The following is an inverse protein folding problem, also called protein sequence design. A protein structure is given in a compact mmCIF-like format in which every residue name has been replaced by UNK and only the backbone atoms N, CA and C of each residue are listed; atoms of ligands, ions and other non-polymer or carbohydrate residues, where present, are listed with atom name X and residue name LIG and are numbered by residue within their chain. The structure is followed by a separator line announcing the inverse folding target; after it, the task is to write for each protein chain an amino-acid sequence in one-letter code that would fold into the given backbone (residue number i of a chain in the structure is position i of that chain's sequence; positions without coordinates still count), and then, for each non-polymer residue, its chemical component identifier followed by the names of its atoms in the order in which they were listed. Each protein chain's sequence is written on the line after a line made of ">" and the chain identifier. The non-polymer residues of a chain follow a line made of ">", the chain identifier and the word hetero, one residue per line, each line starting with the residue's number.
data_IF_126708677623
#
_entry.id   IF_126708677623
#
_cell.length_a   1.000
_cell.length_b   1.000
_cell.length_c   1.000
_cell.angle_alpha   90.00
_cell.angle_beta   90.00
_cell.angle_gamma   90.00
#
_symmetry.space_group_name_H-M   'P 1'
#
loop_
_entity.id
_entity.type
_entity.pdbx_description
1 polymer ?
#
# COMPACT_ATOMS: atom_id res chain seq x y z
N UNK A 1 31.29 -13.44 123.55
CA UNK A 1 32.33 -11.92 123.00
C UNK A 1 31.83 -10.66 123.76
N UNK A 2 32.57 -10.08 124.25
CA UNK A 2 33.21 -8.90 124.50
C UNK A 2 33.05 -7.81 124.03
N UNK A 3 32.58 -7.05 123.38
CA UNK A 3 32.91 -5.68 122.47
C UNK A 3 33.52 -4.65 123.37
N UNK A 4 34.71 -4.57 122.55
CA UNK A 4 35.65 -4.11 123.65
C UNK A 4 35.91 -2.65 122.67
N UNK A 5 35.28 -2.09 121.84
CA UNK A 5 34.80 -1.25 121.51
C UNK A 5 33.94 -0.99 119.88
N UNK A 6 33.96 0.47 119.58
CA UNK A 6 33.42 0.59 118.32
C UNK A 6 34.29 1.73 117.42
N UNK A 7 34.04 1.36 116.31
CA UNK A 7 35.53 2.03 115.70
C UNK A 7 34.21 2.76 114.46
N UNK A 8 33.94 4.45 114.61
CA UNK A 8 33.13 4.82 113.62
C UNK A 8 33.79 5.01 112.47
N UNK A 9 33.74 5.54 111.68
CA UNK A 9 34.50 5.93 110.04
C UNK A 9 33.60 6.91 110.03
N UNK A 10 33.72 8.08 110.09
CA UNK A 10 32.58 9.35 109.56
C UNK A 10 33.44 9.86 108.07
N UNK A 11 32.57 9.58 106.96
CA UNK A 11 33.27 9.83 105.69
C UNK A 11 32.40 11.33 105.35
N UNK A 12 32.87 12.06 104.55
CA UNK A 12 32.18 13.19 104.01
C UNK A 12 31.26 13.04 102.44
N UNK A 13 30.17 13.28 102.60
CA UNK A 13 29.63 12.48 101.01
C UNK A 13 30.11 13.49 100.32
N UNK A 14 30.77 14.74 100.24
CA UNK A 14 31.56 15.23 98.83
C UNK A 14 32.74 14.39 98.80
N UNK A 15 33.11 13.52 99.35
CA UNK A 15 34.43 12.61 98.78
C UNK A 15 33.51 11.33 97.44
N UNK A 16 32.24 10.90 97.73
CA UNK A 16 31.21 9.96 97.34
C UNK A 16 30.81 10.82 95.71
N UNK A 17 30.42 12.02 96.04
CA UNK A 17 29.70 13.16 95.32
C UNK A 17 30.71 13.38 94.01
N UNK A 18 32.50 13.57 94.60
CA UNK A 18 33.29 13.60 93.53
C UNK A 18 33.74 12.38 92.45
N UNK A 19 33.65 11.44 93.37
CA UNK A 19 33.75 9.89 92.78
C UNK A 19 32.81 9.40 91.43
N UNK A 20 31.64 10.30 92.19
CA UNK A 20 30.14 9.64 91.45
C UNK A 20 30.15 10.59 90.26
N UNK A 21 30.68 11.87 90.32
CA UNK A 21 30.78 12.63 88.84
C UNK A 21 31.55 12.25 88.46
N UNK A 22 32.99 11.82 88.34
CA UNK A 22 33.95 10.91 87.64
C UNK A 22 33.74 9.54 86.93
N UNK A 23 32.36 8.96 87.47
CA UNK A 23 32.11 7.46 86.68
C UNK A 23 30.71 7.80 86.00
N UNK A 24 30.02 8.98 85.75
CA UNK A 24 28.72 9.33 84.53
C UNK A 24 29.37 9.08 83.35
N UNK A 25 28.83 8.72 82.65
CA UNK A 25 29.42 8.27 81.15
C UNK A 25 29.00 9.71 80.08
N UNK A 26 28.27 10.23 80.76
CA UNK A 26 27.69 11.41 79.77
C UNK A 26 27.19 12.71 80.27
N UNK A 27 27.88 13.86 79.75
CA UNK A 27 27.78 14.82 80.69
C UNK A 27 26.98 15.82 81.86
N UNK A 28 25.76 15.13 80.89
CA UNK A 28 24.29 15.70 81.56
C UNK A 28 24.17 14.10 82.23
N UNK A 29 24.57 13.06 82.67
CA UNK A 29 24.46 11.80 83.65
C UNK A 29 24.26 12.24 84.96
N UNK A 30 23.28 12.44 86.23
CA UNK A 30 23.58 12.40 87.18
C UNK A 30 23.42 11.06 87.54
N UNK A 31 24.09 11.25 88.58
CA UNK A 31 24.72 9.91 89.36
C UNK A 31 24.14 10.23 90.96
N UNK A 32 23.39 9.38 92.06
CA UNK A 32 23.06 9.42 92.94
C UNK A 32 23.31 8.50 93.77
N UNK A 33 23.65 8.33 95.06
CA UNK A 33 24.01 7.55 96.07
C UNK A 33 22.76 7.64 96.80
N UNK A 34 21.79 6.99 96.88
CA UNK A 34 20.48 6.92 97.74
C UNK A 34 20.60 5.69 98.86
N UNK A 35 19.67 6.15 100.01
CA UNK A 35 19.40 5.16 100.97
C UNK A 35 18.27 4.36 100.59
N UNK A 36 17.78 3.23 101.63
CA UNK A 36 16.71 2.64 101.59
C UNK A 36 15.11 3.67 101.62
N UNK A 37 15.45 4.66 102.11
CA UNK A 37 14.22 5.55 101.95
C UNK A 37 14.27 6.28 100.74
N UNK A 38 15.04 6.37 99.65
CA UNK A 38 15.23 7.46 98.81
C UNK A 38 15.91 8.49 99.01
N UNK A 39 16.83 8.55 100.27
CA UNK A 39 17.36 9.91 100.76
C UNK A 39 18.71 10.00 99.82
N UNK A 40 19.26 11.08 99.59
CA UNK A 40 20.41 11.16 98.96
C UNK A 40 21.68 11.39 99.68
N UNK A 41 22.37 10.13 99.53
CA UNK A 41 23.65 10.36 100.87
C UNK A 41 24.85 10.82 99.82
N UNK A 42 24.86 10.93 98.68
CA UNK A 42 25.90 11.64 97.62
C UNK A 42 24.87 11.49 96.37
N UNK A 43 25.68 12.59 95.44
CA UNK A 43 25.14 12.86 93.97
C UNK A 43 25.89 13.85 93.72
N UNK A 44 25.91 14.48 92.09
CA UNK A 44 26.13 15.04 91.09
C UNK A 44 26.10 16.67 92.11
N UNK A 45 24.49 16.84 92.50
CA UNK A 45 24.15 18.28 93.11
C UNK A 45 24.91 18.30 94.49
N UNK A 46 25.29 19.79 94.51
CA UNK A 46 25.63 19.61 96.35
C UNK A 46 24.74 20.11 97.47
N UNK A 47 24.13 19.46 97.12
CA UNK A 47 22.48 18.71 97.93
C UNK A 47 22.68 17.54 98.39
N UNK A 48 22.78 17.57 100.17
CA UNK A 48 23.09 16.02 100.83
C UNK A 48 21.59 16.04 101.54
N UNK A 49 20.85 14.63 101.37
CA UNK A 49 19.94 14.58 102.41
C UNK A 49 17.95 15.08 101.87
N UNK A 50 18.25 15.22 101.15
CA UNK A 50 17.28 15.07 100.34
C UNK A 50 16.02 13.83 99.71
N UNK A 51 14.83 13.54 99.68
CA UNK A 51 14.11 12.51 98.95
C UNK A 51 14.47 12.45 97.36
N UNK A 52 14.90 11.85 96.78
CA UNK A 52 15.09 11.44 95.79
C UNK A 52 13.30 10.91 95.19
N UNK A 53 12.86 11.45 94.30
CA UNK A 53 11.57 10.85 93.73
C UNK A 53 11.77 9.95 92.43
N UNK A 54 12.25 8.97 92.75
CA UNK A 54 12.97 7.90 91.65
C UNK A 54 11.89 7.16 90.80
N UNK A 55 10.54 7.13 91.49
CA UNK A 55 9.37 6.86 90.74
C UNK A 55 8.69 7.73 90.14
N UNK A 56 9.10 9.12 89.90
CA UNK A 56 8.60 10.25 89.15
C UNK A 56 9.55 10.16 88.12
N UNK A 57 10.93 9.79 88.35
CA UNK A 57 11.79 9.70 87.24
C UNK A 57 11.84 8.59 86.52
N UNK A 58 11.64 7.79 87.01
CA UNK A 58 11.24 6.38 86.46
C UNK A 58 10.22 6.73 85.34
N UNK A 59 9.30 7.08 85.38
CA UNK A 59 7.97 7.57 84.89
C UNK A 59 8.20 8.53 83.96
N UNK A 60 9.11 9.57 83.99
CA UNK A 60 9.10 10.29 83.07
C UNK A 60 10.21 9.89 81.77
N UNK A 61 9.30 10.16 80.84
CA UNK A 61 9.72 9.52 78.95
C UNK A 61 11.39 10.36 78.51
N UNK A 62 11.27 11.50 79.09
CA UNK A 62 12.75 12.05 79.09
C UNK A 62 13.65 11.63 79.49
N UNK A 63 13.79 10.76 80.61
CA UNK A 63 15.10 10.06 81.77
C UNK A 63 15.18 8.82 81.30
N UNK A 64 16.11 8.14 80.93
CA UNK A 64 16.67 7.01 81.21
C UNK A 64 16.92 6.66 82.76
N UNK A 65 16.52 5.93 83.38
CA UNK A 65 16.86 5.89 85.27
C UNK A 65 16.81 4.26 84.92
N UNK A 66 18.39 4.36 85.85
CA UNK A 66 18.92 2.72 86.09
C UNK A 66 19.05 2.93 87.67
N UNK A 67 19.10 1.59 87.95
CA UNK A 67 18.96 1.60 89.88
C UNK A 67 19.85 0.42 89.64
N UNK A 68 21.06 0.55 90.44
CA UNK A 68 21.78 -0.63 91.27
C UNK A 68 21.59 -0.80 92.84
N UNK A 69 20.76 -2.19 93.43
CA UNK A 69 21.17 -2.35 94.75
C UNK A 69 22.29 -2.60 95.14
N UNK A 70 22.92 -2.51 96.05
CA UNK A 70 24.22 -2.64 97.06
C UNK A 70 23.53 -3.57 97.76
N UNK A 71 23.90 -5.12 97.97
CA UNK A 71 23.46 -6.14 98.73
C UNK A 71 24.06 -5.59 100.39
N UNK A 72 25.33 -5.55 100.51
CA UNK A 72 25.81 -5.10 101.67
C UNK A 72 25.77 -3.85 102.58
N UNK A 73 25.62 -3.16 102.06
CA UNK A 73 25.18 -1.22 102.44
C UNK A 73 24.07 -1.09 102.76
N UNK A 74 22.73 -1.85 102.08
CA UNK A 74 21.64 -0.96 101.72
C UNK A 74 21.23 -0.08 101.13
N UNK A 75 22.48 0.27 99.88
CA UNK A 75 22.84 1.81 99.15
C UNK A 75 22.09 1.33 97.84
N UNK A 76 21.45 2.49 97.41
CA UNK A 76 21.64 2.08 95.46
C UNK A 76 22.14 3.46 94.95
N UNK A 77 22.61 2.78 93.80
CA UNK A 77 22.96 4.05 93.20
C UNK A 77 22.01 4.01 91.63
N UNK A 78 21.49 4.86 91.52
CA UNK A 78 20.70 5.95 90.97
C UNK A 78 21.47 6.73 89.99
N UNK A 79 21.32 6.08 88.37
CA UNK A 79 21.84 7.11 87.21
C UNK A 79 20.81 7.62 86.31
N UNK A 80 20.99 8.77 86.43
CA UNK A 80 19.32 9.42 85.46
C UNK A 80 20.58 10.18 84.34
N UNK A 81 19.94 9.75 83.13
CA UNK A 81 20.74 9.84 81.60
C UNK A 81 19.42 10.47 80.85
N UNK A 82 19.38 11.56 80.53
CA UNK A 82 18.37 12.18 79.61
C UNK A 82 18.80 11.67 78.46
N UNK A 83 17.38 11.26 77.97
CA UNK A 83 17.45 10.70 76.64
C UNK A 83 17.68 11.12 75.21
N UNK A 84 17.69 12.90 75.34
CA UNK A 84 18.31 13.04 74.36
C UNK A 84 19.14 13.38 74.15
N UNK A 85 20.48 13.17 75.08
CA UNK A 85 21.96 12.95 74.72
C UNK A 85 22.25 11.52 74.32
N UNK A 86 20.97 10.30 74.82
CA UNK A 86 21.14 9.49 73.62
C UNK A 86 21.12 9.37 72.60
N UNK A 87 20.24 10.37 71.89
CA UNK A 87 19.59 10.51 70.36
C UNK A 87 20.58 11.35 70.26
N UNK A 88 21.97 12.48 70.74
CA UNK A 88 22.35 13.33 69.93
C UNK A 88 23.22 12.85 69.74
N UNK A 89 23.64 11.44 69.81
CA UNK A 89 24.85 10.76 68.99
C UNK A 89 24.28 9.81 68.10
N UNK A 90 23.28 9.13 68.00
CA UNK A 90 22.32 8.54 67.24
C UNK A 90 22.25 10.18 65.64
N UNK A 91 21.83 11.06 66.12
CA UNK A 91 21.39 12.07 64.71
C UNK A 91 22.88 12.55 64.09
N UNK A 92 23.99 12.41 64.17
CA UNK A 92 25.32 12.23 63.61
C UNK A 92 25.56 10.99 62.99
N UNK A 93 24.82 9.90 63.00
CA UNK A 93 25.03 8.76 62.15
C UNK A 93 23.84 8.78 61.15
N UNK A 94 22.56 8.80 62.23
CA UNK A 94 21.19 9.11 60.70
C UNK A 94 21.74 10.18 59.76
N UNK A 95 22.23 11.43 60.38
CA UNK A 95 22.46 12.46 59.21
C UNK A 95 23.46 12.05 58.06
N UNK A 96 24.14 11.54 58.47
CA UNK A 96 25.52 10.79 57.87
C UNK A 96 25.20 9.53 56.60
N UNK A 97 24.17 9.03 57.38
CA UNK A 97 23.37 7.54 56.67
C UNK A 97 22.66 8.16 55.51
N UNK A 98 21.54 9.40 55.75
CA UNK A 98 20.58 10.55 54.64
C UNK A 98 22.21 10.74 53.91
N UNK A 99 22.79 11.50 54.31
CA UNK A 99 23.78 12.05 53.54
C UNK A 99 24.75 11.03 52.38
N UNK A 100 24.68 9.95 52.60
CA UNK A 100 25.45 8.93 51.76
C UNK A 100 23.98 8.37 50.56
N UNK A 101 22.90 8.30 51.32
CA UNK A 101 21.98 7.73 51.11
C UNK A 101 21.44 9.05 49.56
N UNK A 102 21.76 10.36 49.51
CA UNK A 102 21.50 11.16 48.87
C UNK A 102 22.05 11.03 47.80
N UNK A 103 23.49 11.26 48.33
CA UNK A 103 24.67 11.11 46.95
C UNK A 103 24.94 10.05 46.17
N UNK A 104 24.65 8.84 47.16
CA UNK A 104 24.33 7.62 46.29
C UNK A 104 22.74 7.70 45.11
N UNK A 105 21.72 8.30 45.18
CA UNK A 105 20.50 8.45 44.84
C UNK A 105 20.66 8.92 43.74
N UNK A 106 21.35 9.96 43.65
CA UNK A 106 21.80 11.12 42.97
C UNK A 106 22.88 10.49 41.96
N UNK A 107 24.00 9.71 41.98
CA UNK A 107 24.75 9.23 41.31
C UNK A 107 24.15 8.16 40.07
N UNK A 108 23.14 7.08 40.70
CA UNK A 108 22.36 6.55 40.04
C UNK A 108 21.53 6.50 39.17
N UNK A 109 20.77 7.86 39.14
CA UNK A 109 19.90 8.84 38.55
C UNK A 109 21.16 9.88 37.84
N UNK A 110 21.50 10.03 37.86
CA UNK A 110 22.79 10.51 36.82
C UNK A 110 23.30 9.10 35.94
N UNK A 111 23.31 8.34 36.85
CA UNK A 111 23.90 7.02 35.73
C UNK A 111 22.79 6.57 34.84
N UNK A 112 21.49 6.95 35.27
CA UNK A 112 20.61 6.05 34.10
C UNK A 112 20.57 7.35 33.16
N UNK A 113 20.34 8.60 33.67
CA UNK A 113 20.47 9.45 32.89
C UNK A 113 21.19 9.54 31.62
N UNK A 114 22.32 9.17 31.55
CA UNK A 114 23.39 8.81 30.90
C UNK A 114 23.03 7.49 29.67
N UNK A 115 23.11 6.89 30.74
CA UNK A 115 22.71 5.44 30.16
C UNK A 115 20.99 5.27 28.97
N UNK A 116 20.42 6.39 29.44
CA UNK A 116 18.93 6.98 28.51
C UNK A 116 19.65 7.45 27.56
N UNK A 117 20.39 8.39 27.86
CA UNK A 117 20.72 9.34 26.03
C UNK A 117 21.62 8.28 25.58
N UNK A 118 22.78 7.72 25.82
CA UNK A 118 23.31 6.85 24.70
C UNK A 118 23.17 5.91 24.77
N UNK A 119 22.45 4.91 25.01
CA UNK A 119 22.09 3.86 24.23
C UNK A 119 20.46 4.22 24.23
N UNK A 120 19.59 4.13 25.32
CA UNK A 120 18.15 4.12 24.78
C UNK A 120 17.32 4.87 23.68
N UNK A 121 17.87 6.51 23.77
CA UNK A 121 17.70 7.10 22.68
C UNK A 121 18.16 6.72 21.29
N UNK A 122 19.55 6.44 20.84
CA UNK A 122 19.56 6.26 20.04
C UNK A 122 19.13 4.81 19.05
N UNK A 123 19.14 3.55 19.81
CA UNK A 123 18.74 2.66 19.55
C UNK A 123 16.87 2.55 18.95
N UNK A 124 16.17 3.69 19.82
CA UNK A 124 14.71 3.59 19.81
C UNK A 124 14.44 4.29 18.23
N UNK A 125 15.73 5.38 17.96
CA UNK A 125 15.71 6.37 16.99
C UNK A 125 16.21 5.12 15.32
N UNK A 126 16.61 4.31 15.39
CA UNK A 126 17.04 3.05 14.40
C UNK A 126 15.61 2.19 13.96
N UNK A 127 14.93 2.10 15.32
CA UNK A 127 13.58 1.30 15.67
C UNK A 127 12.65 2.40 14.84
N UNK A 128 12.30 3.43 14.88
CA UNK A 128 11.41 3.91 14.40
C UNK A 128 11.97 4.08 12.74
N UNK A 129 13.34 4.40 12.73
CA UNK A 129 13.08 4.36 11.18
C UNK A 129 12.95 3.04 10.45
N UNK A 130 13.40 2.15 10.88
CA UNK A 130 13.08 0.98 10.53
C UNK A 130 11.95 0.28 10.30
N UNK A 131 10.99 0.99 10.92
CA UNK A 131 9.56 0.74 10.65
C UNK A 131 8.69 1.50 9.64
N UNK A 132 9.35 3.10 9.37
CA UNK A 132 8.92 3.66 8.81
C UNK A 132 10.05 3.77 7.45
N UNK A 133 10.78 3.13 7.59
CA UNK A 133 11.44 3.02 5.89
C UNK A 133 10.82 1.87 4.79
N UNK A 134 10.04 0.90 5.95
CA UNK A 134 9.10 -0.44 5.23
C UNK A 134 8.18 0.62 4.09
N UNK A 135 7.90 1.84 4.24
CA UNK A 135 7.15 3.05 3.46
C UNK A 135 7.98 3.72 2.40
N UNK A 136 8.85 4.23 2.46
CA UNK A 136 9.63 5.36 1.89
C UNK A 136 11.00 5.11 1.92
N UNK A 137 11.18 4.84 0.91
CA UNK A 137 12.43 4.44 0.97
C UNK A 137 13.96 5.25 0.12
N UNK A 138 14.07 6.56 0.64
CA UNK A 138 14.94 7.71 0.21
C UNK A 138 15.33 8.43 1.42
N UNK A 139 14.90 7.78 2.75
CA UNK A 139 15.59 8.91 3.69
C UNK A 139 16.57 7.50 4.10
N UNK A 140 17.76 8.33 4.81
CA UNK A 140 19.03 7.97 5.46
C UNK A 140 19.40 8.50 7.05
N UNK A 141 19.48 7.39 7.80
CA UNK A 141 19.54 7.67 9.22
C UNK A 141 21.08 8.48 9.62
N UNK A 142 20.86 10.31 9.93
CA UNK A 142 22.07 10.89 9.65
C UNK A 142 22.06 11.49 11.47
N UNK A 143 23.02 11.74 11.29
CA UNK A 143 23.18 12.16 13.29
C UNK A 143 24.11 10.98 13.90
N UNK A 144 25.00 10.21 13.59
CA UNK A 144 25.69 8.72 13.95
C UNK A 144 26.77 9.26 13.82
N UNK A 145 27.07 10.14 14.12
CA UNK A 145 29.24 10.40 14.27
C UNK A 145 29.72 9.54 15.17
N UNK A 146 30.12 9.04 15.10
CA UNK A 146 31.26 8.16 16.03
C UNK A 146 32.02 6.92 15.51
N UNK A 147 32.42 6.12 16.42
CA UNK A 147 33.22 4.97 16.42
C UNK A 147 32.35 3.67 16.97
N UNK A 148 31.33 3.96 17.84
CA UNK A 148 30.35 3.31 18.52
C UNK A 148 29.85 2.04 17.66
N UNK A 149 29.25 1.27 18.71
CA UNK A 149 28.57 -0.26 17.84
C UNK A 149 27.22 0.36 16.83
N UNK A 150 27.01 0.74 17.65
CA UNK A 150 25.60 1.71 17.08
C UNK A 150 25.77 2.50 15.68
N UNK A 151 26.99 3.45 15.66
CA UNK A 151 27.03 3.97 14.75
C UNK A 151 27.40 2.99 13.67
N UNK A 152 28.24 1.64 13.55
CA UNK A 152 29.30 0.78 12.98
C UNK A 152 27.83 0.14 11.90
N UNK A 153 26.62 0.25 13.06
CA UNK A 153 24.63 -0.32 12.60
C UNK A 153 23.89 -0.17 11.90
N UNK A 154 24.20 1.43 12.20
CA UNK A 154 23.79 2.24 11.31
C UNK A 154 24.61 2.96 10.18
N UNK A 155 25.62 2.48 9.61
CA UNK A 155 26.22 3.08 8.55
C UNK A 155 26.12 1.34 7.48
N UNK A 156 26.12 0.38 8.17
CA UNK A 156 25.82 -1.18 7.27
C UNK A 156 24.42 -0.87 7.12
N UNK A 157 23.09 -0.60 7.90
CA UNK A 157 21.69 -0.32 7.15
C UNK A 157 21.88 0.50 6.23
N UNK A 158 22.18 1.94 6.39
CA UNK A 158 22.43 2.76 4.98
C UNK A 158 22.81 2.09 3.82
N UNK A 159 24.25 1.47 4.52
CA UNK A 159 24.50 0.43 2.97
C UNK A 159 23.93 -0.08 2.19
N UNK A 160 23.09 -1.02 3.08
CA UNK A 160 22.19 -2.42 2.84
C UNK A 160 20.61 -1.88 1.98
N UNK A 161 20.25 -0.06 2.48
CA UNK A 161 19.42 0.50 2.02
C UNK A 161 19.80 0.80 0.56
N UNK A 162 21.33 1.70 0.19
CA UNK A 162 22.03 2.01 -0.80
C UNK A 162 21.82 0.84 -1.77
N UNK A 163 22.38 -0.52 -1.47
CA UNK A 163 22.42 -1.56 -2.46
C UNK A 163 20.65 -1.98 -2.84
N UNK A 164 19.89 -2.13 -1.76
CA UNK A 164 18.66 -2.08 -1.94
C UNK A 164 18.15 -1.82 -3.27
N UNK A 165 18.49 -0.05 -3.13
CA UNK A 165 17.67 0.79 -4.12
C UNK A 165 18.50 0.40 -5.51
N UNK A 166 19.78 0.43 -5.37
CA UNK A 166 20.35 0.42 -6.75
C UNK A 166 20.23 -1.44 -7.29
N UNK A 167 19.71 -2.16 -6.41
CA UNK A 167 18.99 -3.45 -6.57
C UNK A 167 17.58 -2.93 -7.53
N UNK A 168 16.71 -2.16 -6.67
CA UNK A 168 15.65 -2.01 -6.99
C UNK A 168 15.38 -1.01 -8.38
N UNK A 169 16.51 -0.58 -8.88
CA UNK A 169 16.38 0.52 -9.99
C UNK A 169 17.04 -0.75 -11.40
N UNK A 170 17.90 -1.84 -10.68
CA UNK A 170 18.52 -2.72 -12.02
C UNK A 170 17.07 -3.71 -12.47
N UNK A 171 16.52 -3.90 -11.14
CA UNK A 171 15.01 -4.61 -11.46
C UNK A 171 13.90 -4.19 -12.24
N UNK A 172 14.02 -2.59 -11.78
CA UNK A 172 12.91 -1.89 -13.10
C UNK A 172 13.22 -1.87 -14.23
N UNK A 173 14.82 -1.81 -14.70
CA UNK A 173 15.29 -1.45 -16.17
C UNK A 173 14.89 -2.92 -16.85
N UNK A 174 15.62 -3.96 -16.20
CA UNK A 174 15.22 -5.50 -16.95
C UNK A 174 14.20 -5.53 -16.68
N UNK A 175 12.96 -5.29 -15.83
CA UNK A 175 11.61 -5.50 -16.61
C UNK A 175 11.08 -4.70 -17.78
N UNK A 176 11.40 -3.26 -17.70
CA UNK A 176 11.38 -2.57 -19.08
C UNK A 176 11.89 -2.93 -20.23
N UNK A 177 13.01 -3.80 -20.35
CA UNK A 177 13.76 -4.15 -21.43
C UNK A 177 13.01 -5.45 -21.64
N UNK A 178 12.41 -6.25 -21.08
CA UNK A 178 12.15 -7.57 -21.10
C UNK A 178 10.42 -7.21 -21.91
N UNK A 179 9.66 -6.56 -20.87
CA UNK A 179 8.41 -5.64 -21.69
C UNK A 179 8.60 -4.99 -23.04
N UNK A 180 9.85 -4.30 -23.44
CA UNK A 180 10.03 -3.90 -24.83
C UNK A 180 10.02 -4.73 -25.85
N UNK A 181 10.90 -5.93 -25.22
CA UNK A 181 11.64 -7.17 -26.04
C UNK A 181 10.29 -8.34 -26.62
N UNK A 182 9.49 -8.29 -25.70
CA UNK A 182 8.27 -8.95 -25.50
C UNK A 182 7.03 -8.04 -26.78
N UNK A 183 7.24 -6.78 -26.34
CA UNK A 183 6.28 -6.11 -26.94
C UNK A 183 6.84 -6.46 -28.78
N UNK A 184 8.19 -6.23 -28.77
CA UNK A 184 9.17 -6.68 -30.05
C UNK A 184 8.72 -7.75 -30.37
N UNK A 185 8.85 -8.99 -30.12
CA UNK A 185 8.52 -10.00 -30.49
C UNK A 185 7.10 -10.43 -31.16
N UNK A 186 6.02 -10.03 -30.27
CA UNK A 186 4.70 -9.92 -30.88
C UNK A 186 4.33 -9.46 -32.25
N UNK A 187 5.12 -7.72 -31.81
CA UNK A 187 4.71 -7.34 -33.43
C UNK A 187 5.56 -8.20 -34.27
N UNK A 188 6.68 -8.40 -34.61
CA UNK A 188 7.49 -9.27 -35.11
C UNK A 188 6.49 -10.62 -35.81
N UNK A 189 5.76 -11.48 -34.53
CA UNK A 189 4.40 -12.06 -35.13
C UNK A 189 3.93 -11.57 -35.89
N UNK A 190 3.44 -10.65 -35.41
CA UNK A 190 2.04 -10.04 -36.51
C UNK A 190 2.19 -10.04 -37.83
N UNK A 191 3.73 -9.37 -38.07
CA UNK A 191 4.09 -9.24 -39.31
C UNK A 191 4.53 -10.84 -40.20
N UNK A 192 5.04 -11.13 -39.23
CA UNK A 192 5.29 -12.62 -39.58
C UNK A 192 3.83 -12.96 -40.34
N UNK A 193 2.90 -13.92 -39.88
CA UNK A 193 1.80 -13.70 -39.92
C UNK A 193 1.09 -13.18 -41.40
N UNK A 194 1.16 -11.94 -41.05
CA UNK A 194 0.71 -10.93 -42.63
C UNK A 194 1.68 -11.17 -43.80
N UNK A 195 2.33 -11.52 -43.56
CA UNK A 195 3.66 -12.01 -44.62
C UNK A 195 3.44 -12.81 -45.13
N UNK A 196 3.13 -14.13 -44.44
CA UNK A 196 2.76 -15.62 -44.56
C UNK A 196 2.23 -15.61 -46.00
N UNK A 197 0.96 -14.62 -46.25
CA UNK A 197 -0.01 -14.89 -47.04
C UNK A 197 1.31 -13.85 -48.21
N UNK A 198 1.39 -14.17 -49.17
CA UNK A 198 2.52 -13.46 -50.63
C UNK A 198 1.43 -12.87 -51.01
N UNK A 199 1.66 -10.81 -51.30
CA UNK A 199 0.56 -10.35 -51.56
C UNK A 199 0.49 -10.40 -53.09
N UNK A 200 2.02 -10.58 -53.54
CA UNK A 200 2.20 -10.46 -54.90
C UNK A 200 1.72 -11.34 -55.45
N UNK A 201 1.77 -12.95 -54.97
CA UNK A 201 1.76 -14.09 -55.86
C UNK A 201 0.11 -14.57 -56.17
N UNK A 202 -0.29 -13.52 -55.48
CA UNK A 202 -2.02 -14.13 -55.13
C UNK A 202 -2.62 -12.84 -56.47
N UNK A 203 -1.89 -11.90 -56.30
CA UNK A 203 -2.19 -10.45 -57.12
C UNK A 203 -1.99 -11.30 -58.43
N UNK A 204 -0.88 -12.32 -58.97
CA UNK A 204 -0.33 -12.77 -60.31
C UNK A 204 -1.17 -13.80 -60.26
N UNK A 205 -1.76 -14.41 -59.67
CA UNK A 205 -2.35 -15.78 -59.81
C UNK A 205 -3.83 -15.21 -60.24
N UNK A 206 -4.53 -13.59 -59.62
CA UNK A 206 -5.91 -13.76 -60.27
C UNK A 206 -5.52 -12.78 -61.71
N UNK A 207 -4.50 -12.39 -61.73
CA UNK A 207 -4.04 -11.57 -63.42
C UNK A 207 -3.99 -12.75 -64.10
N UNK A 208 -3.19 -14.11 -64.29
CA UNK A 208 -3.19 -15.25 -64.70
C UNK A 208 -4.59 -15.84 -65.24
N UNK A 209 -5.31 -16.01 -63.58
CA UNK A 209 -6.49 -16.61 -64.25
C UNK A 209 -7.72 -15.85 -65.14
N UNK A 210 -7.35 -13.98 -64.62
CA UNK A 210 -8.59 -13.29 -65.79
C UNK A 210 -7.81 -13.46 -66.96
N UNK A 211 -6.61 -13.71 -67.26
CA UNK A 211 -5.90 -13.44 -68.41
C UNK A 211 -6.41 -14.89 -69.56
N UNK A 212 -6.69 -16.22 -68.71
CA UNK A 212 -7.16 -17.38 -68.90
C UNK A 212 -9.00 -17.26 -69.54
N UNK A 213 -9.66 -16.51 -68.40
CA UNK A 213 -10.74 -16.04 -68.56
C UNK A 213 -11.22 -15.54 -70.03
N UNK A 214 -10.27 -14.41 -70.19
CA UNK A 214 -10.58 -13.76 -71.70
C UNK A 214 -9.98 -14.67 -72.72
N UNK A 215 -9.29 -15.41 -72.95
CA UNK A 215 -8.54 -16.02 -73.84
C UNK A 215 -10.06 -17.67 -73.53
N UNK A 216 -10.33 -17.49 -73.12
CA UNK A 216 -11.58 -18.26 -73.50
C UNK A 216 -13.28 -17.70 -73.33
N UNK A 217 -13.17 -16.36 -74.09
CA UNK A 217 -14.44 -15.39 -73.90
C UNK A 217 -15.25 -15.53 -72.73
N UNK A 218 -14.78 -16.31 -71.46
CA UNK A 218 -15.25 -16.37 -70.03
C UNK A 218 -15.62 -14.78 -69.58
N UNK A 219 -16.07 -14.19 -69.76
CA UNK A 219 -15.93 -12.50 -69.39
C UNK A 219 -16.67 -12.75 -67.76
N UNK A 220 -17.14 -13.13 -67.50
CA UNK A 220 -17.93 -13.57 -66.10
C UNK A 220 -16.97 -13.79 -65.30
N UNK A 221 -15.98 -14.97 -65.46
CA UNK A 221 -15.03 -15.38 -64.46
C UNK A 221 -13.82 -14.29 -64.62
N UNK A 222 -13.74 -13.77 -65.72
CA UNK A 222 -12.35 -12.58 -65.63
C UNK A 222 -13.30 -11.23 -64.85
N UNK A 223 -14.22 -11.16 -64.92
CA UNK A 223 -14.86 -9.73 -64.11
C UNK A 223 -15.18 -10.08 -62.35
N UNK A 224 -15.30 -11.44 -62.09
CA UNK A 224 -15.18 -12.08 -60.48
C UNK A 224 -13.83 -12.01 -60.41
N UNK A 225 -12.82 -12.05 -61.21
CA UNK A 225 -11.37 -12.39 -60.66
C UNK A 225 -10.45 -10.93 -60.59
N UNK A 226 -10.93 -10.03 -61.10
CA UNK A 226 -10.67 -8.54 -61.51
C UNK A 226 -11.64 -8.18 -59.98
N UNK A 227 -12.69 -8.49 -59.07
CA UNK A 227 -13.37 -7.63 -58.26
C UNK A 227 -12.88 -8.87 -57.36
N UNK A 228 -12.36 -9.72 -57.20
CA UNK A 228 -11.29 -10.67 -56.13
C UNK A 228 -10.14 -9.74 -56.02
N UNK A 229 -9.25 -9.51 -57.03
CA UNK A 229 -8.03 -9.03 -56.89
C UNK A 229 -8.27 -7.15 -55.87
N UNK A 230 -8.89 -6.73 -56.67
CA UNK A 230 -9.05 -5.52 -55.87
C UNK A 230 -9.82 -5.64 -54.57
N UNK A 231 -10.71 -6.35 -54.16
CA UNK A 231 -11.31 -6.68 -52.61
C UNK A 231 -9.89 -6.85 -52.11
N UNK A 232 -8.79 -7.67 -52.89
CA UNK A 232 -7.73 -8.50 -52.26
C UNK A 232 -6.80 -7.18 -52.05
N UNK A 233 -6.65 -6.53 -52.63
CA UNK A 233 -5.49 -5.75 -52.90
C UNK A 233 -5.94 -4.21 -51.67
N UNK A 234 -7.42 -3.95 -51.97
CA UNK A 234 -8.55 -3.25 -50.91
C UNK A 234 -7.71 -3.78 -49.09
N UNK A 235 -7.91 -4.80 -49.16
CA UNK A 235 -7.66 -5.56 -47.64
C UNK A 235 -6.43 -5.48 -47.18
N UNK A 236 -5.24 -5.64 -48.23
CA UNK A 236 -3.85 -5.93 -47.90
C UNK A 236 -3.13 -4.35 -47.62
N UNK A 237 -3.60 -3.52 -48.53
CA UNK A 237 -2.79 -2.15 -49.41
C UNK A 237 -3.54 -1.33 -48.47
N UNK A 238 -2.76 -0.07 -48.31
CA UNK A 238 -3.56 1.23 -47.63
C UNK A 238 -3.66 1.48 -46.54
N UNK A 239 -4.06 2.87 -45.49
CA UNK A 239 -4.29 3.03 -44.21
C UNK A 239 -5.46 1.99 -43.48
N UNK A 240 -4.91 2.35 -42.22
CA UNK A 240 -6.52 1.69 -41.43
C UNK A 240 -7.88 2.77 -41.27
N UNK A 241 -7.56 4.01 -41.82
CA UNK A 241 -8.47 5.09 -41.90
C UNK A 241 -8.94 5.33 -43.46
N UNK A 242 -9.71 5.43 -43.76
CA UNK A 242 -9.99 5.68 -45.53
C UNK A 242 -11.54 6.19 -45.69
N UNK A 243 -11.66 6.88 -46.81
CA UNK A 243 -12.87 7.74 -46.95
C UNK A 243 -14.28 6.26 -46.99
N UNK A 244 -15.24 7.24 -46.43
CA UNK A 244 -16.97 6.32 -47.19
C UNK A 244 -16.75 5.86 -49.16
N UNK A 245 -16.08 6.68 -49.29
CA UNK A 245 -16.12 6.38 -50.90
C UNK A 245 -15.11 5.46 -51.05
N UNK A 246 -14.06 5.30 -50.40
CA UNK A 246 -13.18 4.21 -50.78
C UNK A 246 -13.96 2.69 -50.28
N UNK A 247 -14.67 2.53 -49.05
CA UNK A 247 -15.30 1.50 -48.80
C UNK A 247 -16.62 1.13 -49.52
N UNK A 248 -16.93 1.75 -49.79
CA UNK A 248 -18.51 1.76 -50.97
C UNK A 248 -17.47 1.45 -52.01
N UNK A 249 -16.33 1.64 -52.63
CA UNK A 249 -16.41 1.03 -53.75
C UNK A 249 -15.76 -0.64 -53.64
N UNK A 250 -15.33 -0.77 -52.40
CA UNK A 250 -15.02 -2.10 -52.25
C UNK A 250 -16.63 -3.13 -51.93
N UNK A 251 -17.38 -2.65 -51.53
CA UNK A 251 -18.53 -2.95 -51.16
C UNK A 251 -18.87 -3.57 -53.13
N UNK A 252 -19.08 -2.47 -53.62
CA UNK A 252 -19.57 -2.48 -54.90
C UNK A 252 -18.59 -3.60 -55.63
N UNK A 253 -17.33 -4.03 -55.80
CA UNK A 253 -16.77 -4.73 -55.98
C UNK A 253 -17.12 -6.44 -55.60
N UNK A 254 -17.81 -6.42 -54.00
CA UNK A 254 -18.15 -7.36 -53.63
C UNK A 254 -19.47 -7.78 -54.20
N UNK A 255 -20.25 -6.83 -54.39
CA UNK A 255 -21.95 -7.18 -55.05
C UNK A 255 -21.59 -7.35 -56.03
N UNK A 256 -20.79 -7.44 -57.01
CA UNK A 256 -20.37 -8.16 -58.43
C UNK A 256 -19.90 -9.86 -57.76
N UNK A 257 -19.07 -10.11 -57.07
CA UNK A 257 -18.65 -11.29 -56.63
C UNK A 257 -20.06 -12.01 -55.96
N UNK A 258 -20.68 -11.56 -55.15
CA UNK A 258 -22.16 -11.82 -54.75
C UNK A 258 -23.39 -11.76 -56.05
N UNK A 259 -23.59 -11.47 -57.22
CA UNK A 259 -24.42 -11.56 -57.87
C UNK A 259 -24.17 -12.79 -58.63
N UNK A 260 -23.03 -13.13 -59.00
CA UNK A 260 -22.63 -14.38 -59.65
C UNK A 260 -23.07 -15.27 -58.80
N UNK A 261 -22.72 -15.14 -57.78
CA UNK A 261 -22.13 -16.39 -56.71
C UNK A 261 -23.88 -16.97 -56.55
N UNK A 262 -24.99 -16.42 -56.67
CA UNK A 262 -26.03 -16.35 -56.28
C UNK A 262 -26.85 -16.25 -57.87
N UNK A 263 -26.42 -15.84 -58.71
CA UNK A 263 -27.07 -16.05 -60.01
C UNK A 263 -27.79 -14.72 -60.42
N UNK A 264 -27.84 -14.03 -59.54
CA UNK A 264 -28.81 -12.52 -59.22
C UNK A 264 -29.50 -12.48 -58.87
N UNK A 265 -30.15 -13.73 -57.81
CA UNK A 265 -30.78 -13.56 -56.63
C UNK A 265 -30.47 -12.76 -55.61
N UNK A 266 -29.20 -12.58 -55.10
CA UNK A 266 -29.05 -11.53 -54.12
C UNK A 266 -28.52 -10.05 -54.68
N UNK A 267 -28.82 -9.04 -54.36
CA UNK A 267 -28.54 -8.19 -55.26
C UNK A 267 -28.15 -7.05 -53.60
N UNK A 268 -27.12 -6.18 -53.86
CA UNK A 268 -26.45 -4.93 -52.78
C UNK A 268 -26.80 -3.62 -53.30
N UNK A 269 -28.03 -3.11 -52.89
CA UNK A 269 -28.53 -1.25 -53.24
C UNK A 269 -27.40 -0.51 -52.51
N UNK A 270 -26.71 0.60 -53.35
CA UNK A 270 -25.95 1.57 -52.38
C UNK A 270 -26.78 2.58 -52.98
N UNK A 271 -26.89 3.39 -51.68
CA UNK A 271 -26.78 4.75 -51.37
C UNK A 271 -26.58 5.84 -50.36
N UNK A 272 -25.60 6.41 -51.13
CA UNK A 272 -24.51 7.65 -50.14
C UNK A 272 -24.91 8.69 -50.68
N UNK A 273 -25.18 9.61 -49.62
CA UNK A 273 -25.02 11.14 -49.61
C UNK A 273 -23.60 11.61 -50.23
N UNK A 274 -23.60 12.84 -51.08
CA UNK A 274 -22.42 13.64 -51.30
C UNK A 274 -21.46 13.92 -50.36
N UNK A 275 -21.83 14.31 -49.10
CA UNK A 275 -21.49 14.73 -48.08
C UNK A 275 -20.70 13.69 -47.20
N UNK A 276 -21.70 12.83 -47.18
CA UNK A 276 -21.17 11.30 -46.17
C UNK A 276 -19.86 10.43 -47.44
N UNK A 277 -19.91 10.12 -48.54
CA UNK A 277 -18.66 10.19 -49.37
C UNK A 277 -17.31 10.75 -48.84
N UNK A 278 -17.53 11.89 -48.60
CA UNK A 278 -15.94 12.47 -47.88
C UNK A 278 -15.23 12.32 -46.47
N UNK A 279 -16.17 11.78 -45.53
CA UNK A 279 -16.13 11.44 -44.48
C UNK A 279 -15.19 10.04 -44.78
N UNK A 280 -14.03 10.39 -42.76
CA UNK A 280 -13.31 9.36 -42.87
C UNK A 280 -13.80 8.29 -41.82
N UNK A 281 -13.95 7.22 -42.43
CA UNK A 281 -13.80 5.87 -40.93
C UNK A 281 -12.73 5.08 -41.03
N UNK A 282 -13.01 4.33 -39.65
CA UNK A 282 -12.19 2.91 -39.83
C UNK A 282 -12.47 1.77 -41.01
N UNK A 283 -11.28 1.25 -41.66
CA UNK A 283 -11.43 0.30 -42.86
C UNK A 283 -12.43 -0.89 -42.39
N UNK A 284 -12.68 -1.56 -43.59
CA UNK A 284 -13.60 -2.96 -43.25
C UNK A 284 -14.24 -2.79 -42.10
N UNK A 285 -15.45 -1.77 -41.89
CA UNK A 285 -16.39 -2.00 -41.30
C UNK A 285 -17.83 -2.01 -41.74
N UNK A 286 -18.16 -1.26 -42.98
CA UNK A 286 -19.37 -1.63 -43.55
C UNK A 286 -19.50 -3.31 -43.92
N UNK A 287 -18.45 -3.82 -45.06
CA UNK A 287 -18.21 -5.22 -45.86
C UNK A 287 -18.46 -5.95 -44.41
N UNK A 288 -18.20 -6.65 -43.95
CA UNK A 288 -18.76 -7.85 -42.45
C UNK A 288 -19.91 -7.66 -42.22
N UNK A 289 -20.45 -6.32 -42.04
CA UNK A 289 -21.87 -6.09 -42.21
C UNK A 289 -22.55 -6.74 -43.23
N UNK A 290 -22.11 -6.40 -44.29
CA UNK A 290 -22.85 -7.01 -45.42
C UNK A 290 -22.73 -8.27 -45.35
N UNK A 291 -21.40 -8.48 -45.38
CA UNK A 291 -21.44 -9.77 -45.17
C UNK A 291 -22.36 -11.04 -44.03
N UNK A 292 -22.75 -10.37 -43.24
CA UNK A 292 -23.62 -11.43 -41.99
C UNK A 292 -24.78 -11.16 -42.48
N UNK A 293 -25.11 -9.91 -43.48
CA UNK A 293 -26.90 -9.74 -43.86
C UNK A 293 -27.03 -10.70 -45.24
N UNK A 294 -26.03 -11.09 -46.34
CA UNK A 294 -25.61 -11.87 -46.98
C UNK A 294 -26.26 -13.32 -46.66
N UNK A 295 -25.11 -13.91 -45.43
CA UNK A 295 -24.68 -15.53 -45.49
C UNK A 295 -26.27 -15.80 -44.11
N UNK A 296 -26.36 -14.38 -43.19
CA UNK A 296 -27.10 -15.19 -42.35
C UNK A 296 -28.84 -14.53 -42.25
N UNK A 297 -28.69 -13.76 -43.10
CA UNK A 297 -30.12 -12.98 -43.72
C UNK A 297 -30.72 -13.36 -44.65
N UNK A 298 -30.25 -14.00 -45.67
CA UNK A 298 -30.25 -14.11 -47.56
C UNK A 298 -29.85 -15.43 -47.95
N UNK A 299 -28.82 -15.90 -47.46
CA UNK A 299 -28.66 -17.60 -48.11
C UNK A 299 -29.70 -18.35 -47.83
N UNK A 300 -30.44 -18.68 -47.00
CA UNK A 300 -31.24 -19.52 -46.91
C UNK A 300 -33.03 -19.13 -47.27
N UNK A 301 -33.04 -17.90 -47.80
CA UNK A 301 -34.04 -17.40 -48.28
C UNK A 301 -34.10 -17.92 -49.68
N UNK A 302 -35.29 -18.60 -50.23
CA UNK A 302 -35.24 -19.17 -51.51
C UNK A 302 -36.12 -18.12 -52.87
N UNK A 303 -36.66 -16.71 -52.55
CA UNK A 303 -36.94 -15.72 -53.35
C UNK A 303 -35.51 -14.87 -53.20
N UNK A 304 -35.73 -13.61 -53.81
CA UNK A 304 -34.99 -12.92 -54.35
C UNK A 304 -34.74 -11.75 -52.93
N UNK A 305 -33.26 -11.75 -52.95
CA UNK A 305 -32.66 -10.80 -51.55
C UNK A 305 -32.28 -10.15 -51.77
N UNK A 306 -32.51 -8.60 -50.88
CA UNK A 306 -32.50 -7.07 -51.03
C UNK A 306 -30.98 -6.81 -49.96
N UNK A 307 -29.79 -6.78 -49.83
CA UNK A 307 -28.88 -5.62 -48.98
C UNK A 307 -28.82 -4.24 -49.49
N UNK A 308 -29.52 -3.44 -48.94
CA UNK A 308 -29.34 -2.11 -49.24
C UNK A 308 -28.17 -1.48 -48.04
N UNK A 309 -27.44 -0.72 -48.76
CA UNK A 309 -26.21 0.20 -47.48
C UNK A 309 -26.36 1.80 -47.80
N UNK A 310 -27.17 2.59 -46.81
CA UNK A 310 -27.02 3.93 -47.05
C UNK A 310 -26.27 4.16 -46.09
N UNK A 311 -25.45 6.11 -46.69
CA UNK A 311 -24.58 6.26 -45.79
C UNK A 311 -25.18 7.70 -45.71
N UNK A 312 -25.13 8.53 -44.90
CA UNK A 312 -25.55 9.94 -44.86
C UNK A 312 -24.69 10.75 -43.30
N UNK A 313 -25.19 11.85 -43.46
CA UNK A 313 -24.54 12.82 -42.16
C UNK A 313 -25.66 13.38 -41.55
N UNK A 314 -25.86 13.00 -40.76
CA UNK A 314 -27.36 12.84 -39.39
C UNK A 314 -27.16 14.91 -39.20
N UNK A 315 -27.94 14.96 -38.94
CA UNK A 315 -28.48 16.57 -38.03
C UNK A 315 -27.11 16.70 -36.85
N UNK A 316 -26.38 15.90 -36.34
CA UNK A 316 -25.37 16.25 -35.37
C UNK A 316 -24.22 15.96 -35.81
N UNK A 317 -23.55 16.37 -37.05
CA UNK A 317 -22.41 15.79 -37.96
C UNK A 317 -21.97 14.79 -37.44
N UNK A 318 -22.92 13.87 -37.37
CA UNK A 318 -22.15 11.88 -37.51
C UNK A 318 -22.77 11.82 -38.56
N UNK A 319 -21.33 10.31 -38.75
CA UNK A 319 -21.75 9.69 -39.93
C UNK A 319 -22.65 8.61 -39.69
N UNK A 320 -23.84 8.36 -40.00
CA UNK A 320 -24.46 7.03 -39.96
C UNK A 320 -24.68 6.18 -41.25
N UNK A 321 -24.11 5.18 -41.13
CA UNK A 321 -23.91 3.91 -41.77
C UNK A 321 -25.39 3.40 -41.82
N UNK A 322 -25.96 2.55 -42.41
CA UNK A 322 -27.45 1.54 -42.39
C UNK A 322 -27.04 0.11 -43.30
N UNK A 323 -26.71 -0.46 -42.62
CA UNK A 323 -27.08 -2.00 -43.51
C UNK A 323 -28.10 -2.40 -43.30
N UNK A 324 -29.35 -2.32 -44.56
CA UNK A 324 -30.45 -3.56 -43.84
C UNK A 324 -30.52 -4.17 -45.05
N UNK A 325 -31.18 -5.66 -44.43
CA UNK A 325 -31.38 -6.42 -45.67
C UNK A 325 -32.64 -7.27 -45.07
N UNK A 326 -33.47 -7.94 -46.16
CA UNK A 326 -34.84 -8.25 -46.19
C UNK A 326 -35.11 -9.94 -45.83
N UNK A 327 -33.80 -10.09 -44.97
CA UNK A 327 -33.94 -11.80 -44.88
C UNK A 327 -34.84 -12.30 -44.03
N UNK A 328 -34.44 -13.51 -43.31
CA UNK A 328 -35.26 -14.02 -42.33
C UNK A 328 -35.76 -13.37 -40.97
N UNK A 329 -34.79 -12.44 -40.62
CA UNK A 329 -34.59 -11.20 -39.48
C UNK A 329 -34.61 -12.65 -38.10
N UNK A 330 -34.43 -12.15 -37.33
CA UNK A 330 -34.65 -12.29 -35.62
C UNK A 330 -35.72 -12.52 -34.85
N UNK A 331 -35.87 -13.21 -33.51
CA UNK A 331 -36.46 -12.70 -32.55
C UNK A 331 -35.84 -11.63 -31.50
N UNK A 332 -36.40 -11.11 -30.74
CA UNK A 332 -36.26 -9.94 -29.96
C UNK A 332 -34.80 -10.70 -28.85
N UNK A 333 -35.11 -12.04 -28.66
CA UNK A 333 -34.00 -12.56 -27.69
C UNK A 333 -33.17 -12.87 -28.04
N UNK A 334 -33.29 -13.08 -29.67
CA UNK A 334 -31.70 -13.61 -30.40
C UNK A 334 -30.59 -12.03 -30.29
N UNK A 335 -31.58 -11.10 -30.78
CA UNK A 335 -30.82 -9.55 -30.88
C UNK A 335 -30.40 -9.41 -29.45
N UNK A 336 -31.04 -9.42 -28.03
CA UNK A 336 -30.32 -9.28 -27.35
C UNK A 336 -29.04 -10.43 -26.84
N UNK A 337 -29.10 -11.69 -26.91
CA UNK A 337 -28.72 -12.38 -26.54
C UNK A 337 -27.16 -11.75 -27.87
N UNK A 338 -27.11 -11.55 -29.20
CA UNK A 338 -26.19 -11.40 -29.93
C UNK A 338 -25.53 -10.22 -29.35
N UNK A 339 -26.18 -8.81 -28.93
CA UNK A 339 -26.02 -7.75 -28.06
C UNK A 339 -24.80 -8.00 -27.26
N UNK A 340 -25.28 -8.70 -26.22
CA UNK A 340 -25.03 -9.71 -24.87
C UNK A 340 -23.66 -9.77 -25.53
N UNK A 341 -23.23 -10.59 -25.84
CA UNK A 341 -22.48 -11.77 -26.51
C UNK A 341 -21.07 -10.50 -27.02
N UNK A 342 -21.52 -9.83 -27.83
CA UNK A 342 -20.34 -8.73 -28.66
C UNK A 342 -20.06 -7.74 -27.64
N UNK A 343 -21.28 -7.45 -26.43
CA UNK A 343 -20.24 -6.43 -25.55
C UNK A 343 -19.40 -6.93 -24.74
N UNK A 344 -19.33 -8.65 -24.33
CA UNK A 344 -18.90 -9.85 -23.60
C UNK A 344 -17.49 -9.80 -24.25
N UNK A 345 -17.07 -10.40 -25.54
CA UNK A 345 -16.59 -10.31 -26.46
C UNK A 345 -15.28 -9.06 -26.83
N UNK A 346 -16.17 -8.04 -26.82
CA UNK A 346 -15.08 -6.74 -26.41
C UNK A 346 -14.19 -6.75 -25.20
N UNK A 347 -14.83 -7.52 -24.09
CA UNK A 347 -13.91 -7.58 -23.14
C UNK A 347 -13.07 -8.86 -22.56
N UNK A 348 -13.53 -9.67 -23.34
CA UNK A 348 -12.43 -10.83 -22.78
C UNK A 348 -12.21 -12.04 -24.21
N UNK A 349 -11.52 -12.34 -24.50
CA UNK A 349 -11.16 -13.25 -26.24
C UNK A 349 -11.51 -14.21 -25.99
N UNK A 350 -13.12 -14.83 -25.89
CA UNK A 350 -13.56 -16.09 -25.99
C UNK A 350 -14.07 -16.46 -27.41
N UNK A 351 -13.37 -17.72 -27.87
CA UNK A 351 -13.65 -18.24 -29.11
C UNK A 351 -15.16 -19.33 -29.32
N UNK A 352 -16.15 -18.07 -29.65
CA UNK A 352 -17.33 -18.53 -30.20
C UNK A 352 -17.51 -17.97 -32.22
N UNK A 353 -17.66 -19.13 -32.71
CA UNK A 353 -17.24 -18.82 -33.92
C UNK A 353 -17.86 -18.18 -34.71
N UNK A 354 -19.90 -17.60 -34.29
CA UNK A 354 -20.94 -17.47 -35.12
C UNK A 354 -20.87 -15.72 -34.85
N UNK A 355 -20.46 -14.88 -33.97
CA UNK A 355 -20.51 -13.75 -33.67
C UNK A 355 -19.29 -13.28 -34.06
N UNK A 356 -17.79 -13.59 -34.44
CA UNK A 356 -16.59 -12.65 -34.42
C UNK A 356 -16.61 -11.67 -35.16
N UNK A 357 -17.71 -11.52 -36.26
CA UNK A 357 -17.31 -10.46 -37.15
C UNK A 357 -17.87 -8.97 -36.35
N UNK A 358 -19.47 -9.47 -36.23
CA UNK A 358 -20.24 -8.16 -35.44
C UNK A 358 -19.37 -7.53 -34.12
N UNK A 359 -18.50 -8.63 -33.76
CA UNK A 359 -18.04 -8.21 -32.28
C UNK A 359 -16.36 -7.79 -32.41
N UNK A 360 -15.85 -8.11 -33.29
CA UNK A 360 -14.54 -7.11 -33.76
C UNK A 360 -14.82 -5.70 -34.29
N UNK A 361 -15.93 -5.59 -35.22
CA UNK A 361 -16.75 -4.04 -35.75
C UNK A 361 -16.30 -3.34 -33.86
N UNK A 362 -17.42 -4.11 -33.40
CA UNK A 362 -17.63 -2.63 -32.04
C UNK A 362 -16.88 -2.86 -31.51
N UNK A 363 -15.48 -3.77 -31.02
CA UNK A 363 -14.51 -3.84 -30.33
C UNK A 363 -13.41 -2.49 -30.88
N UNK A 364 -13.41 -2.74 -32.46
CA UNK A 364 -12.30 -1.95 -33.46
C UNK A 364 -13.01 -0.11 -33.15
N UNK A 365 -14.81 -0.30 -33.17
CA UNK A 365 -15.25 0.98 -32.72
C UNK A 365 -14.72 1.96 -31.81
N UNK A 366 -14.77 0.73 -30.58
CA UNK A 366 -14.60 1.16 -29.16
C UNK A 366 -13.23 1.77 -29.04
N UNK A 367 -12.21 0.95 -29.30
CA UNK A 367 -10.75 1.08 -29.20
C UNK A 367 -10.63 2.85 -29.86
N UNK A 368 -11.41 2.81 -30.97
CA UNK A 368 -11.01 3.91 -31.72
C UNK A 368 -11.58 5.42 -31.40
N UNK A 369 -12.96 5.21 -31.35
CA UNK A 369 -13.72 6.27 -31.40
C UNK A 369 -14.54 6.05 -29.89
N UNK A 370 -14.17 5.23 -28.56
CA UNK A 370 -14.42 5.57 -27.55
C UNK A 370 -16.14 5.52 -27.29
N UNK A 371 -16.80 5.96 -26.20
CA UNK A 371 -18.08 6.06 -26.42
C UNK A 371 -18.48 7.23 -27.11
N UNK A 372 -18.05 7.42 -28.23
CA UNK A 372 -18.85 8.25 -29.39
C UNK A 372 -19.00 7.40 -30.13
N UNK A 373 -19.07 6.67 -30.40
CA UNK A 373 -19.29 5.85 -31.53
C UNK A 373 -20.65 4.55 -31.04
N UNK A 374 -21.69 4.68 -31.91
CA UNK A 374 -22.87 3.71 -31.89
C UNK A 374 -23.03 2.82 -33.19
N UNK A 375 -23.62 1.72 -32.13
CA UNK A 375 -23.86 0.20 -33.07
C UNK A 375 -25.34 -0.07 -32.18
N UNK A 376 -25.89 0.12 -33.21
CA UNK A 376 -27.43 -0.76 -33.28
C UNK A 376 -28.18 -1.75 -34.01
N UNK A 377 -28.39 -2.74 -33.51
CA UNK A 377 -29.14 -3.85 -33.96
C UNK A 377 -30.81 -3.70 -33.96
N UNK A 378 -31.03 -3.93 -35.14
CA UNK A 378 -32.68 -3.80 -35.33
C UNK A 378 -33.28 -5.18 -35.88
N UNK A 379 -33.89 -6.06 -35.51
CA UNK A 379 -34.36 -7.20 -36.72
C UNK A 379 -36.09 -7.34 -35.97
N UNK A 380 -36.83 -8.30 -36.89
CA UNK A 380 -37.89 -8.56 -36.88
C UNK A 380 -37.98 -10.03 -37.43
N UNK A 381 -38.59 -11.17 -37.18
CA UNK A 381 -38.80 -12.58 -37.90
C UNK A 381 -39.41 -11.42 -39.40
N UNK A 382 -39.10 -12.03 -40.26
CA UNK A 382 -39.81 -12.49 -41.92
C UNK A 382 -38.98 -10.76 -42.64
N UNK A 383 -38.75 -9.73 -41.62
CA UNK A 383 -38.41 -8.17 -42.13
C UNK A 383 -37.79 -7.58 -42.32
N UNK A 384 -36.30 -8.92 -41.87
CA UNK A 384 -34.83 -9.21 -41.95
C UNK A 384 -34.20 -8.08 -40.88
N UNK A 385 -33.02 -7.57 -41.58
CA UNK A 385 -32.38 -7.25 -40.23
C UNK A 385 -31.88 -5.29 -40.38
N UNK A 386 -31.69 -4.79 -39.60
CA UNK A 386 -30.93 -3.16 -39.60
C UNK A 386 -30.03 -2.91 -39.06
N UNK A 387 -28.95 -2.51 -39.46
CA UNK A 387 -27.61 -2.15 -38.79
C UNK A 387 -27.42 -1.40 -38.61
N UNK A 388 -27.27 -0.32 -37.59
CA UNK A 388 -26.78 0.91 -37.68
C UNK A 388 -25.72 1.44 -37.14
N UNK A 389 -24.55 1.92 -37.57
CA UNK A 389 -23.55 2.72 -37.26
C UNK A 389 -23.44 4.06 -37.21
N UNK A 390 -23.14 4.72 -36.04
CA UNK A 390 -22.81 6.05 -35.93
C UNK A 390 -21.44 6.59 -35.63
N UNK A 391 -20.88 7.03 -36.35
CA UNK A 391 -19.69 7.68 -36.06
C UNK A 391 -19.55 8.84 -36.05
N UNK A 392 -18.82 9.89 -35.04
CA UNK A 392 -18.16 11.36 -34.61
C UNK A 392 -17.40 11.69 -35.72
N UNK A 393 -17.09 12.92 -36.30
CA UNK A 393 -16.16 13.39 -37.25
C UNK A 393 -15.09 13.35 -36.30
N UNK A 394 -14.03 12.73 -36.89
CA UNK A 394 -12.50 12.74 -35.70
C UNK A 394 -12.01 13.99 -36.31
N UNK A 395 -10.84 14.82 -35.61
CA UNK A 395 -9.66 15.65 -36.17
C UNK A 395 -8.77 15.26 -36.92
N UNK A 396 -8.00 15.66 -37.63
CA UNK A 396 -6.58 15.06 -38.20
C UNK A 396 -5.77 15.09 -37.25
N UNK A 397 -5.27 15.27 -36.06
CA UNK A 397 -4.25 14.82 -35.19
C UNK A 397 -4.83 13.26 -34.75
N UNK A 398 -5.90 13.01 -34.27
CA UNK A 398 -6.34 12.18 -33.88
C UNK A 398 -6.14 10.92 -34.71
N UNK A 399 -6.32 11.33 -35.83
CA UNK A 399 -6.14 10.00 -36.94
C UNK A 399 -4.53 9.72 -37.22
N UNK A 400 -3.97 10.58 -37.08
CA UNK A 400 -1.94 10.10 -36.92
C UNK A 400 -1.50 10.13 -36.18
N UNK A 401 -2.36 10.15 -35.05
CA UNK A 401 -1.52 9.19 -33.36
C UNK A 401 -2.40 8.28 -33.77
N UNK A 402 -3.47 7.96 -33.81
CA UNK A 402 -3.94 6.37 -33.92
C UNK A 402 -3.48 5.41 -34.88
N UNK A 403 -2.86 6.16 -36.01
CA UNK A 403 -2.23 5.36 -37.31
C UNK A 403 -0.78 4.45 -36.86
N UNK A 404 -0.43 5.59 -35.56
CA UNK A 404 0.83 4.99 -35.08
C UNK A 404 0.52 4.09 -34.29
N UNK A 405 -0.67 3.18 -33.85
CA UNK A 405 -0.90 2.58 -32.78
C UNK A 405 -1.26 1.35 -33.35
N UNK A 406 -2.09 1.11 -34.40
CA UNK A 406 -2.38 0.22 -35.14
C UNK A 406 -1.38 -0.38 -36.20
#
# INVERSE_FOLDING_TARGET
>A
DRQIGMIVLVMRGSWFSSYLKDTAITENEHVYLVDKRNMVIAGDQDKEFYELDVEGLQKDKNSLVQTVDQEETSWRIVSVIPVREIYSGLSIVHTSIFLVMTIAFLGLSLLLYFCYFIIIRPIRRVDAFVRHSAASSTERLEGFDGTDEISILVDNLNHMLDEKDEMSEKLRHAQRDLYETELSKQQMQVLAYRNQINPHFLYNTFECIRAMALYYDADEIAEITMALSRIFRYAIKGHNIVTVEEEIANIREYAKIIFYRFGGRIQVGIEVEEEAKKRNMLKLIIQPVVENSIFHGLEQKLDNGLVTVHARVDENDMLEVEVKDDGCGMEQEQVDQLLYQIKRQSLHRSSQKDSIGLANICHRLGLFYGDKADFTIESSPGKGTRVIIKIPRETEERMEECTKCL
#
